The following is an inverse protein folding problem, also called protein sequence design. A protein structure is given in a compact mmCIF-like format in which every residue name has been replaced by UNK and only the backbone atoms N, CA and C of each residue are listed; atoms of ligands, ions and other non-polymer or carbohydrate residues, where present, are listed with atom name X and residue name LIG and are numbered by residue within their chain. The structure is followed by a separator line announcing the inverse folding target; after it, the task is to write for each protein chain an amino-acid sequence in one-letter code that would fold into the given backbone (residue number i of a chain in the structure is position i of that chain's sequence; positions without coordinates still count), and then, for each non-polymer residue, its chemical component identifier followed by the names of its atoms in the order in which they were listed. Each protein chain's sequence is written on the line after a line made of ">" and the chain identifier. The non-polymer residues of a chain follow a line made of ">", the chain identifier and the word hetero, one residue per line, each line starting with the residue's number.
data_IF_360566200053
#
_entry.id   IF_360566200053
#
_cell.length_a   1.000
_cell.length_b   1.000
_cell.length_c   1.000
_cell.angle_alpha   90.00
_cell.angle_beta   90.00
_cell.angle_gamma   90.00
#
_symmetry.space_group_name_H-M   'P 1'
#
loop_
_entity.id
_entity.type
_entity.pdbx_description
1 polymer ?
#
# COMPACT_ATOMS: atom_id res chain seq x y z
N UNK A 1 -13.24 6.87 -9.40
CA UNK A 1 -14.37 7.64 -8.68
C UNK A 1 -13.90 6.51 -7.27
N UNK A 2 -12.96 7.37 -6.56
CA UNK A 2 -12.74 6.67 -5.07
C UNK A 2 -13.73 6.01 -4.00
N UNK A 3 -14.23 4.75 -4.36
CA UNK A 3 -15.89 4.89 -4.09
C UNK A 3 -15.08 4.66 -2.17
N UNK A 4 -15.18 6.24 -1.45
CA UNK A 4 -15.71 6.02 0.02
C UNK A 4 -16.74 5.25 0.35
N UNK A 5 -16.60 4.28 0.79
CA UNK A 5 -17.75 3.28 1.54
C UNK A 5 -19.16 4.27 2.37
N UNK A 6 -19.67 3.55 2.88
CA UNK A 6 -20.27 4.05 4.06
C UNK A 6 -19.68 4.87 5.08
N UNK A 7 -19.74 6.23 5.02
CA UNK A 7 -18.68 6.70 6.40
C UNK A 7 -19.07 6.22 7.33
N UNK A 8 -17.92 5.54 8.48
CA UNK A 8 -18.21 4.90 9.48
C UNK A 8 -17.96 6.28 10.46
N UNK A 9 -18.29 6.81 11.67
CA UNK A 9 -18.40 8.15 12.19
C UNK A 9 -17.22 7.84 13.40
N UNK A 10 -16.13 8.27 13.51
CA UNK A 10 -15.10 8.24 13.92
C UNK A 10 -14.93 9.49 15.45
N UNK A 11 -14.87 9.04 16.66
CA UNK A 11 -14.60 10.52 17.75
C UNK A 11 -13.12 10.42 18.38
N UNK A 12 -12.77 11.32 18.33
CA UNK A 12 -11.24 11.23 18.91
C UNK A 12 -11.40 12.48 20.05
N UNK A 13 -10.98 11.56 21.54
CA UNK A 13 -11.08 12.62 22.77
C UNK A 13 -9.74 13.21 23.05
N UNK A 14 -9.52 13.86 24.54
CA UNK A 14 -8.69 14.18 25.15
C UNK A 14 -7.66 12.92 25.14
N UNK A 15 -6.70 12.71 25.17
CA UNK A 15 -5.11 11.87 25.55
C UNK A 15 -3.75 12.62 26.21
N UNK A 16 -3.32 12.20 27.22
CA UNK A 16 -2.10 11.89 27.88
C UNK A 16 -1.02 11.76 26.79
N UNK A 17 0.17 12.49 26.95
CA UNK A 17 1.35 12.10 25.68
C UNK A 17 1.08 11.01 25.61
N UNK A 18 1.67 10.73 23.86
CA UNK A 18 1.72 9.35 23.96
C UNK A 18 3.43 9.02 24.06
N UNK A 19 3.55 7.45 24.46
CA UNK A 19 4.70 7.54 25.09
C UNK A 19 4.90 5.85 24.60
N UNK A 20 6.10 5.37 23.55
CA UNK A 20 6.56 4.32 22.96
C UNK A 20 6.86 4.16 21.72
N UNK A 21 7.21 2.98 21.03
CA UNK A 21 7.86 3.03 19.53
C UNK A 21 6.83 2.28 18.74
N UNK A 22 6.50 2.79 17.61
CA UNK A 22 5.65 2.16 16.48
C UNK A 22 6.37 2.23 15.45
N UNK A 23 6.38 0.91 14.92
CA UNK A 23 6.81 0.78 13.47
C UNK A 23 5.29 0.94 12.55
N UNK A 24 6.36 1.87 11.51
CA UNK A 24 5.05 2.86 10.34
C UNK A 24 5.47 1.86 9.39
N UNK A 25 4.20 1.71 8.73
CA UNK A 25 4.01 0.72 7.26
C UNK A 25 4.73 1.61 6.02
N UNK A 26 5.13 1.10 5.05
CA UNK A 26 6.12 1.29 4.05
C UNK A 26 5.67 2.19 3.54
N UNK A 27 6.18 3.19 2.90
CA UNK A 27 5.29 4.28 2.19
C UNK A 27 4.74 3.98 0.78
N UNK A 28 3.85 5.13 0.96
CA UNK A 28 2.65 4.70 -0.42
C UNK A 28 3.40 4.81 -1.62
N UNK A 29 4.02 6.29 -2.01
CA UNK A 29 4.84 6.61 -3.14
C UNK A 29 5.64 5.48 -3.70
N UNK A 30 6.68 4.96 -2.61
CA UNK A 30 7.86 3.89 -2.97
C UNK A 30 6.94 2.47 -3.01
N UNK A 31 5.89 2.27 -3.06
CA UNK A 31 4.62 0.99 -2.70
C UNK A 31 4.17 0.64 -4.12
N UNK A 32 3.78 2.41 -4.28
CA UNK A 32 3.29 2.19 -6.37
C UNK A 32 4.14 1.66 -6.82
N UNK A 33 5.58 2.68 -7.03
CA UNK A 33 6.64 2.78 -7.97
C UNK A 33 7.35 1.18 -7.73
N UNK A 34 7.87 0.73 -6.62
CA UNK A 34 8.50 -0.74 -6.40
C UNK A 34 7.13 -1.63 -7.91
N UNK A 35 5.80 -2.05 -7.41
CA UNK A 35 5.36 -2.43 -8.05
C UNK A 35 5.31 -2.28 -9.43
N UNK A 36 5.36 -0.89 -10.16
CA UNK A 36 4.84 -0.74 -11.81
C UNK A 36 6.86 -0.89 -11.77
N UNK A 37 7.71 -0.37 -11.44
CA UNK A 37 9.12 -0.86 -11.69
C UNK A 37 9.41 -2.51 -12.58
N UNK A 38 9.08 -2.72 -10.72
CA UNK A 38 9.17 -4.70 -10.85
C UNK A 38 8.24 -5.10 -11.62
N UNK A 39 7.41 -5.00 -12.55
CA UNK A 39 6.65 -5.83 -13.20
C UNK A 39 6.81 -4.73 -15.05
N UNK A 40 7.80 -3.87 -15.17
CA UNK A 40 8.37 -3.27 -16.32
C UNK A 40 10.37 -4.30 -16.12
N UNK A 41 10.55 -4.42 -14.98
CA UNK A 41 11.85 -4.91 -15.23
C UNK A 41 11.92 -6.63 -15.64
N UNK A 42 13.10 -6.85 -16.40
CA UNK A 42 13.23 -8.33 -16.84
C UNK A 42 13.56 -9.42 -15.30
N UNK A 43 12.95 -10.30 -15.23
CA UNK A 43 13.04 -11.30 -14.16
C UNK A 43 12.62 -10.83 -13.16
N UNK A 44 12.64 -11.30 -11.37
CA UNK A 44 11.94 -11.57 -10.53
C UNK A 44 12.35 -10.23 -9.42
N UNK A 45 11.51 -9.57 -9.12
CA UNK A 45 11.37 -8.38 -8.37
C UNK A 45 10.91 -8.90 -6.52
N UNK A 46 11.63 -8.78 -5.84
CA UNK A 46 11.32 -9.21 -4.25
C UNK A 46 11.30 -7.99 -3.39
N UNK A 47 9.89 -7.60 -2.83
CA UNK A 47 9.82 -6.47 -1.91
C UNK A 47 9.12 -6.76 -1.24
N UNK A 48 9.90 -5.92 0.25
CA UNK A 48 10.09 -5.82 1.40
C UNK A 48 9.48 -4.36 2.09
N UNK A 49 8.71 -4.60 3.08
CA UNK A 49 8.29 -3.45 3.72
C UNK A 49 6.88 -2.80 3.00
N UNK A 50 6.39 -3.77 1.63
CA UNK A 50 5.54 -2.65 0.76
C UNK A 50 4.48 -2.34 1.83
N UNK A 51 3.62 -1.07 1.18
CA UNK A 51 2.20 -0.76 1.86
C UNK A 51 1.08 -1.68 1.37
N UNK A 52 0.24 -2.06 2.35
CA UNK A 52 -0.55 -2.64 1.92
C UNK A 52 -2.10 -2.24 2.08
N UNK A 53 -2.41 -1.38 1.30
CA UNK A 53 -2.58 -0.34 1.50
C UNK A 53 -4.04 -0.43 0.27
N UNK A 54 -5.29 -0.32 0.25
CA UNK A 54 -5.93 -0.19 -1.41
C UNK A 54 -5.52 0.00 -2.26
N UNK A 55 -5.01 1.70 -2.30
CA UNK A 55 -4.36 2.28 -3.28
C UNK A 55 -3.12 1.48 -3.92
N UNK A 56 -2.39 0.67 -3.25
CA UNK A 56 -1.04 -0.09 -3.85
C UNK A 56 -1.53 -1.50 -4.44
N UNK A 57 -2.67 -2.20 -3.74
CA UNK A 57 -3.26 -3.22 -3.40
C UNK A 57 -3.82 -3.27 -4.99
N UNK A 58 -4.77 -2.18 -5.52
CA UNK A 58 -4.87 -1.78 -6.84
C UNK A 58 -4.33 -1.59 -8.08
N UNK A 59 -2.80 -1.14 -7.25
CA UNK A 59 -2.01 -1.01 -8.56
C UNK A 59 -1.31 -2.28 -8.35
N UNK A 60 -1.24 -3.30 -7.67
CA UNK A 60 -0.69 -4.67 -8.08
C UNK A 60 -1.86 -5.50 -9.02
N UNK A 61 -3.13 -4.94 -9.03
CA UNK A 61 -4.21 -5.43 -9.56
C UNK A 61 -4.04 -5.25 -10.88
N UNK A 62 -3.62 -4.00 -11.59
CA UNK A 62 -3.47 -2.98 -12.39
C UNK A 62 -2.10 -4.08 -12.95
N UNK A 63 -1.15 -4.10 -12.36
CA UNK A 63 -0.19 -4.76 -12.89
C UNK A 63 0.02 -6.07 -13.71
N UNK A 64 -1.01 -6.81 -12.51
CA UNK A 64 -1.59 -8.39 -12.92
C UNK A 64 -2.45 -8.35 -14.06
N UNK A 65 -3.23 -7.04 -14.26
CA UNK A 65 -4.20 -6.69 -16.15
C UNK A 65 -3.40 -6.63 -16.99
N UNK A 66 -1.82 -5.73 -16.52
CA UNK A 66 -1.18 -5.94 -17.70
C UNK A 66 -0.02 -6.74 -18.01
N UNK A 67 -0.14 -7.92 -17.34
CA UNK A 67 0.41 -9.19 -17.37
C UNK A 67 1.55 -9.29 -16.70
N UNK A 68 2.21 -8.64 -15.74
CA UNK A 68 3.04 -9.43 -14.76
C UNK A 68 2.40 -10.11 -13.97
N UNK A 69 2.99 -10.99 -13.29
CA UNK A 69 2.54 -11.97 -12.49
C UNK A 69 3.43 -11.38 -10.86
N UNK A 70 2.04 -10.89 -10.13
CA UNK A 70 2.38 -10.65 -9.13
C UNK A 70 1.72 -11.32 -8.01
N UNK A 71 2.27 -12.22 -7.10
CA UNK A 71 2.58 -12.72 -5.56
C UNK A 71 2.62 -11.97 -4.82
N UNK A 72 1.62 -11.64 -3.79
CA UNK A 72 1.38 -11.34 -2.66
C UNK A 72 1.72 -12.67 -1.18
#
# INVERSE_FOLDING_TARGET
>A
MSGHGTPIPMQAGHANPLTGEAHVPGDKSISHRSLMFGAMAVGKTEIFGLLEGEDVLDTAKAMRAFGAEVTQ
#
